data_IF_114127322091
#
_entry.id   IF_114127322091
#
_cell.length_a   1.000
_cell.length_b   1.000
_cell.length_c   1.000
_cell.angle_alpha   90.00
_cell.angle_beta   90.00
_cell.angle_gamma   90.00
#
_symmetry.space_group_name_H-M   'P 1'
#
loop_
_entity.id
_entity.type
_entity.pdbx_description
1 polymer ?
#
# COMPACT_ATOMS: atom_id res chain seq x y z
N UNK A 1 -65.80 -8.53 9.27
CA UNK A 1 -64.87 -8.00 10.60
C UNK A 1 -64.53 -9.71 10.90
N UNK A 2 -63.41 -10.67 9.84
CA UNK A 2 -63.21 -12.20 10.41
C UNK A 2 -61.96 -12.27 9.54
N UNK A 3 -60.79 -12.36 10.46
CA UNK A 3 -59.49 -12.60 10.41
C UNK A 3 -58.98 -13.93 9.71
N UNK A 4 -58.12 -14.18 8.81
CA UNK A 4 -57.84 -15.17 7.80
C UNK A 4 -56.75 -14.85 8.75
N UNK A 5 -56.46 -16.61 9.87
CA UNK A 5 -54.99 -16.93 10.10
C UNK A 5 -54.26 -18.23 9.23
N UNK A 6 -53.48 -17.39 8.85
CA UNK A 6 -52.50 -18.30 8.22
C UNK A 6 -51.37 -19.09 8.69
N UNK A 7 -51.51 -20.35 8.68
CA UNK A 7 -50.46 -21.56 9.60
C UNK A 7 -48.91 -21.81 8.61
N UNK A 8 -48.58 -20.73 8.54
CA UNK A 8 -46.82 -21.61 7.57
C UNK A 8 -46.60 -22.51 8.81
N UNK A 9 -46.41 -23.64 8.05
CA UNK A 9 -45.63 -24.84 8.51
C UNK A 9 -44.31 -24.26 8.50
N UNK A 10 -43.33 -24.86 9.89
CA UNK A 10 -41.66 -24.75 10.30
C UNK A 10 -41.31 -26.24 9.63
N UNK A 11 -40.84 -25.85 8.54
CA UNK A 11 -40.41 -27.28 7.90
C UNK A 11 -38.77 -27.19 8.63
N UNK A 12 -38.69 -28.03 9.88
CA UNK A 12 -37.14 -28.61 10.25
C UNK A 12 -36.17 -29.18 9.59
N UNK A 13 -35.30 -28.45 8.56
CA UNK A 13 -34.61 -29.36 8.16
C UNK A 13 -33.39 -29.29 9.15
N UNK A 14 -33.27 -30.61 9.35
CA UNK A 14 -32.15 -31.41 10.00
C UNK A 14 -30.90 -31.09 8.98
N UNK A 15 -30.27 -30.33 9.66
CA UNK A 15 -28.39 -29.90 8.92
C UNK A 15 -27.80 -31.10 9.50
N UNK A 16 -27.32 -32.08 9.03
CA UNK A 16 -25.96 -33.12 9.30
C UNK A 16 -25.33 -32.28 9.14
N UNK A 17 -24.25 -32.31 10.39
CA UNK A 17 -23.33 -31.77 11.04
C UNK A 17 -21.76 -32.13 10.00
N UNK A 18 -21.54 -31.06 8.68
CA UNK A 18 -20.61 -31.08 7.90
C UNK A 18 -19.73 -29.85 8.80
N UNK A 19 -18.82 -30.17 9.51
CA UNK A 19 -18.10 -28.63 9.70
C UNK A 19 -18.25 -27.75 8.61
N UNK A 20 -19.09 -26.74 8.95
CA UNK A 20 -18.76 -24.99 7.84
C UNK A 20 -17.05 -25.17 7.79
N UNK A 21 -16.52 -25.55 6.86
CA UNK A 21 -15.12 -24.43 6.13
C UNK A 21 -15.59 -23.67 5.81
N UNK A 22 -15.50 -22.55 6.92
CA UNK A 22 -15.50 -21.04 6.81
C UNK A 22 -14.56 -20.85 5.55
N UNK A 23 -14.78 -20.39 4.21
CA UNK A 23 -14.10 -20.68 3.39
C UNK A 23 -12.69 -19.40 3.85
N UNK A 24 -11.42 -20.14 3.53
CA UNK A 24 -9.87 -20.15 4.07
C UNK A 24 -9.22 -18.74 4.15
N UNK A 25 -9.65 -17.86 5.25
CA UNK A 25 -9.75 -16.23 5.11
C UNK A 25 -8.06 -16.01 4.35
N UNK A 26 -7.22 -17.39 3.60
CA UNK A 26 -6.18 -17.34 2.74
C UNK A 26 -6.06 -16.18 1.78
N UNK A 27 -6.73 -15.13 1.40
CA UNK A 27 -6.64 -13.89 0.11
C UNK A 27 -7.07 -13.10 0.76
N UNK A 28 -7.23 -12.21 2.07
CA UNK A 28 -7.55 -11.05 2.65
C UNK A 28 -6.81 -10.04 2.73
N UNK A 29 -5.25 -10.19 1.81
CA UNK A 29 -4.34 -9.13 2.18
C UNK A 29 -3.94 -8.41 0.95
N UNK A 30 -3.87 -7.15 0.22
CA UNK A 30 -3.45 -6.84 -0.43
C UNK A 30 -2.62 -5.71 -0.13
N UNK A 31 -1.00 -5.75 -0.82
CA UNK A 31 -0.08 -4.76 -0.94
C UNK A 31 -0.80 -4.00 -2.21
N UNK A 32 -0.56 -2.36 -1.99
CA UNK A 32 -1.04 -1.63 -3.09
C UNK A 32 -0.44 -0.57 -3.19
N UNK A 33 0.74 0.00 -4.27
CA UNK A 33 1.71 0.76 -4.38
C UNK A 33 1.60 1.67 -5.97
N UNK A 34 2.38 2.58 -5.68
CA UNK A 34 2.32 3.62 -6.65
C UNK A 34 3.88 4.72 -6.73
N UNK A 35 4.59 4.67 -7.75
CA UNK A 35 5.69 5.48 -7.86
C UNK A 35 5.31 6.65 -8.06
N UNK A 36 5.72 7.86 -7.16
CA UNK A 36 5.98 9.00 -7.47
C UNK A 36 5.82 9.56 -8.61
N UNK A 37 5.48 11.07 -8.71
CA UNK A 37 5.34 11.59 -10.06
C UNK A 37 6.68 12.38 -10.40
N UNK A 38 7.67 12.55 -9.36
CA UNK A 38 8.92 13.38 -9.53
C UNK A 38 8.65 14.53 -10.99
N UNK A 39 8.20 15.02 -10.98
CA UNK A 39 7.82 15.65 -12.18
C UNK A 39 7.94 16.84 -12.02
N UNK A 40 7.90 17.60 -10.68
CA UNK A 40 7.65 18.88 -10.36
C UNK A 40 8.43 19.37 -8.85
N UNK A 41 9.80 19.96 -9.46
CA UNK A 41 10.69 20.44 -8.14
C UNK A 41 9.57 21.93 -7.56
N UNK A 42 8.37 21.96 -8.47
CA UNK A 42 7.54 23.83 -8.17
C UNK A 42 6.51 23.64 -7.71
N UNK A 43 5.72 22.03 -8.15
CA UNK A 43 4.64 21.91 -8.04
C UNK A 43 4.48 21.25 -6.26
N UNK A 44 3.87 22.08 -5.86
CA UNK A 44 2.70 21.35 -4.79
C UNK A 44 1.49 20.09 -5.08
N UNK A 45 2.14 18.73 -5.16
CA UNK A 45 1.89 17.80 -5.10
C UNK A 45 1.19 17.34 -3.93
N UNK A 46 0.30 17.39 -3.48
CA UNK A 46 -0.14 17.38 -1.89
C UNK A 46 0.41 15.78 -1.81
N UNK A 47 1.05 15.76 -0.31
CA UNK A 47 1.70 14.39 -0.15
C UNK A 47 1.87 13.05 -0.48
N UNK A 48 1.45 11.96 -0.45
CA UNK A 48 2.34 11.27 -0.96
C UNK A 48 2.43 10.53 -2.46
N UNK A 49 1.96 11.52 -3.42
CA UNK A 49 2.00 11.54 -5.23
C UNK A 49 3.29 12.25 -5.67
N UNK A 50 3.83 12.97 -4.91
CA UNK A 50 4.92 13.51 -5.00
C UNK A 50 6.33 12.05 -4.89
N UNK A 51 6.40 11.10 -3.99
CA UNK A 51 7.23 10.56 -3.62
C UNK A 51 7.07 8.74 -4.11
N UNK A 52 5.82 8.60 -4.27
CA UNK A 52 5.16 7.15 -4.43
C UNK A 52 5.21 6.86 -3.13
N UNK A 53 3.90 5.68 -2.49
CA UNK A 53 3.73 5.28 -1.75
C UNK A 53 3.29 3.48 -1.42
N UNK A 54 3.42 2.82 -0.30
CA UNK A 54 2.93 1.67 -0.59
C UNK A 54 1.80 1.52 0.85
N UNK A 55 0.97 0.77 0.82
CA UNK A 55 0.17 0.53 1.60
C UNK A 55 -0.73 -0.81 1.68
N UNK A 56 -1.55 -1.01 2.78
CA UNK A 56 -1.54 -2.55 3.14
C UNK A 56 -2.71 -2.01 3.13
N UNK A 57 -3.93 -3.26 2.18
CA UNK A 57 -5.53 -3.23 2.33
C UNK A 57 -5.72 -4.57 2.77
N UNK A 58 -6.87 -4.54 3.37
CA UNK A 58 -7.49 -5.58 4.01
C UNK A 58 -9.20 -5.68 3.66
N UNK A 59 -9.17 -7.09 3.00
CA UNK A 59 -10.49 -7.37 2.06
C UNK A 59 -11.42 -7.35 3.47
N UNK A 60 -11.32 -7.59 4.48
CA UNK A 60 -12.54 -7.49 5.30
C UNK A 60 -12.49 -6.21 6.41
N UNK A 61 -11.72 -5.50 6.04
CA UNK A 61 -11.63 -3.52 6.64
C UNK A 61 -12.72 -2.79 5.41
N UNK A 62 -13.54 -2.25 5.44
CA UNK A 62 -13.79 -1.08 4.82
C UNK A 62 -13.38 -0.82 3.15
N UNK A 63 -13.78 -1.27 2.32
CA UNK A 63 -13.21 -0.88 0.78
C UNK A 63 -12.35 -0.07 0.63
N UNK A 64 -12.51 1.40 1.50
CA UNK A 64 -11.88 2.68 1.13
C UNK A 64 -10.67 2.85 2.25
N UNK A 65 -10.29 1.68 3.06
CA UNK A 65 -9.07 1.79 3.60
C UNK A 65 -7.69 1.03 3.48
N UNK A 66 -7.07 1.81 2.90
CA UNK A 66 -5.60 1.29 2.77
C UNK A 66 -4.76 2.11 3.90
N UNK A 67 -3.95 1.08 5.19
CA UNK A 67 -3.46 1.44 5.78
C UNK A 67 -1.35 1.48 5.43
N UNK A 68 -1.62 2.90 5.86
CA UNK A 68 0.11 3.11 5.35
C UNK A 68 0.73 3.44 6.26
N UNK A 69 2.37 3.56 6.66
CA UNK A 69 3.38 4.29 7.54
C UNK A 69 3.94 5.05 6.61
N UNK A 70 3.58 6.30 7.45
CA UNK A 70 3.55 7.83 6.89
C UNK A 70 4.45 8.52 8.15
N UNK A 71 5.73 9.52 7.94
CA UNK A 71 6.25 10.38 9.15
C UNK A 71 4.90 10.80 9.92
N UNK A 72 4.99 11.11 10.63
CA UNK A 72 4.31 12.18 11.83
C UNK A 72 4.97 13.18 12.32
N UNK A 73 4.69 14.26 10.84
CA UNK A 73 5.39 15.55 10.90
C UNK A 73 4.33 16.58 9.85
N UNK A 74 4.69 17.72 10.34
CA UNK A 74 3.83 18.86 9.54
C UNK A 74 4.80 19.21 8.31
N UNK A 75 6.62 18.24 7.88
CA UNK A 75 6.31 18.33 6.96
C UNK A 75 5.70 17.73 5.70
N UNK A 76 4.64 16.59 5.94
CA UNK A 76 3.72 15.68 4.85
C UNK A 76 3.34 16.67 4.25
N UNK A 77 3.01 18.14 4.49
CA UNK A 77 2.41 19.07 3.43
C UNK A 77 3.58 19.69 2.62
N UNK A 78 4.82 19.54 3.00
CA UNK A 78 6.15 19.82 2.01
C UNK A 78 6.62 18.99 1.76
N UNK A 79 6.96 17.88 1.10
CA UNK A 79 7.45 16.60 0.45
C UNK A 79 9.16 17.33 0.46
N UNK A 80 8.79 17.92 -0.71
CA UNK A 80 10.56 18.76 -0.81
C UNK A 80 11.64 18.99 0.61
N UNK A 81 10.78 19.28 1.35
CA UNK A 81 11.97 19.72 2.56
C UNK A 81 11.59 18.38 3.47
N UNK A 82 10.94 17.37 3.28
CA UNK A 82 10.97 16.22 4.23
C UNK A 82 11.30 15.46 3.57
N UNK A 83 12.17 14.95 2.00
CA UNK A 83 12.70 14.14 1.62
C UNK A 83 13.93 14.61 1.48
N UNK A 84 14.22 16.02 1.67
CA UNK A 84 15.69 16.38 1.68
C UNK A 84 16.07 16.02 3.35
N UNK A 85 15.17 16.38 4.13
CA UNK A 85 15.45 16.17 5.70
C UNK A 85 15.77 14.18 5.74
N UNK A 86 15.18 13.37 5.50
CA UNK A 86 15.09 12.44 4.92
C UNK A 86 16.77 11.72 4.75
N UNK A 87 16.99 12.18 3.49
CA UNK A 87 18.13 12.29 2.41
C UNK A 87 19.39 12.92 3.36
N UNK A 88 19.52 13.55 4.51
CA UNK A 88 20.02 14.17 5.94
C UNK A 88 20.36 13.30 6.39
N UNK A 89 19.89 12.03 6.46
CA UNK A 89 20.13 11.61 7.55
C UNK A 89 18.68 11.03 8.71
N UNK A 90 18.16 12.51 8.52
CA UNK A 90 16.98 12.36 9.86
C UNK A 90 16.10 11.33 9.77
N UNK A 91 15.53 11.30 10.61
CA UNK A 91 14.34 10.50 10.66
C UNK A 91 13.01 11.04 11.49
N UNK A 92 11.54 10.74 11.56
CA UNK A 92 10.71 10.97 12.36
C UNK A 92 10.18 10.10 12.65
N UNK A 93 9.21 10.35 14.04
CA UNK A 93 8.23 9.39 14.46
C UNK A 93 7.24 8.74 13.19
N UNK A 94 6.92 7.57 13.26
CA UNK A 94 6.39 6.71 11.99
C UNK A 94 4.43 7.04 12.72
N UNK A 95 3.68 6.96 11.28
CA UNK A 95 2.57 7.08 12.05
C UNK A 95 1.49 6.27 10.88
N UNK A 96 0.97 4.82 11.32
CA UNK A 96 0.07 4.54 11.20
C UNK A 96 -1.50 4.93 10.65
N UNK A 97 -2.17 4.98 9.68
CA UNK A 97 -3.01 5.80 9.53
C UNK A 97 -4.07 5.36 8.36
N UNK A 98 -5.15 5.40 7.66
CA UNK A 98 -5.98 5.32 6.54
C UNK A 98 -5.39 6.28 5.51
N UNK A 99 -4.14 6.29 4.72
CA UNK A 99 -3.59 6.92 3.62
C UNK A 99 -4.62 6.54 2.40
N UNK A 100 -5.28 5.92 2.04
CA UNK A 100 -6.68 5.78 1.07
C UNK A 100 -6.60 7.68 0.57
N UNK A 101 -6.60 8.37 0.90
CA UNK A 101 -6.51 9.65 0.67
C UNK A 101 -5.40 10.08 -0.47
N UNK A 102 -4.38 9.60 0.32
CA UNK A 102 -2.79 9.94 -0.56
C UNK A 102 -3.07 8.82 -2.45
N UNK A 103 -3.80 7.63 -1.71
CA UNK A 103 -3.77 6.65 -3.20
C UNK A 103 -4.76 7.26 -4.24
N UNK A 104 -5.52 7.81 -3.44
CA UNK A 104 -7.02 8.90 -4.47
C UNK A 104 -6.64 9.44 -5.02
N UNK A 105 -5.63 11.03 -4.61
CA UNK A 105 -4.74 12.01 -4.71
C UNK A 105 -3.78 11.37 -5.98
N UNK A 106 -3.08 10.07 -5.95
CA UNK A 106 -2.44 10.06 -7.03
C UNK A 106 -3.19 9.37 -8.08
N UNK A 107 -4.14 9.08 -8.06
CA UNK A 107 -5.14 8.75 -9.44
C UNK A 107 -5.12 10.23 -10.10
N UNK A 108 -4.91 11.16 -9.63
CA UNK A 108 -5.43 12.95 -10.37
C UNK A 108 -4.11 13.04 -11.20
N UNK A 109 -3.13 12.46 -11.22
CA UNK A 109 -2.08 12.43 -11.80
C UNK A 109 -2.18 13.18 -13.19
N UNK A 110 -1.70 14.50 -14.08
CA UNK A 110 -2.16 14.55 -15.04
C UNK A 110 -1.42 13.89 -15.80
N UNK A 111 -0.09 13.17 -15.42
CA UNK A 111 1.05 12.36 -15.88
C UNK A 111 0.51 11.13 -16.39
N UNK A 112 -0.58 10.62 -16.02
CA UNK A 112 -0.55 9.32 -15.55
C UNK A 112 0.07 8.40 -14.40
N UNK A 113 -0.51 7.26 -13.38
CA UNK A 113 -0.07 6.98 -12.76
C UNK A 113 -0.33 5.40 -12.71
N UNK A 114 1.09 4.15 -12.77
CA UNK A 114 0.63 3.04 -12.45
C UNK A 114 0.78 2.43 -11.02
N UNK A 115 -0.62 1.97 -10.63
CA UNK A 115 -0.88 1.36 -9.75
C UNK A 115 -0.17 -0.13 -9.50
N UNK A 116 0.31 -0.59 -9.11
CA UNK A 116 0.76 -2.09 -8.78
C UNK A 116 0.06 -2.66 -7.68
N UNK A 117 -0.38 -3.93 -7.76
CA UNK A 117 -1.36 -4.14 -6.77
C UNK A 117 -0.76 -5.76 -6.38
N UNK A 118 -0.67 -6.54 -5.07
CA UNK A 118 -0.24 -7.88 -5.47
C UNK A 118 -1.24 -8.39 -4.27
N UNK A 119 -2.01 -9.40 -4.63
CA UNK A 119 -3.04 -9.88 -3.60
C UNK A 119 -1.63 -11.29 -3.15
N UNK A 120 -1.37 -10.91 -1.69
CA UNK A 120 -1.29 -11.83 -1.07
C UNK A 120 -1.72 -13.21 -0.69
N UNK A 121 -1.32 -14.07 -1.52
CA UNK A 121 -1.66 -15.54 -1.45
C UNK A 121 -1.56 -16.76 -0.30
N UNK A 122 -0.09 -15.85 0.41
CA UNK A 122 0.40 -16.83 1.03
C UNK A 122 -0.60 -17.13 2.45
N UNK A 123 -0.25 -18.10 3.24
CA UNK A 123 -0.59 -18.56 4.73
C UNK A 123 0.46 -17.75 5.53
N UNK A 124 -0.01 -16.28 5.87
CA UNK A 124 0.31 -15.31 6.35
C UNK A 124 1.17 -15.88 8.04
N UNK A 125 2.19 -15.67 8.47
CA UNK A 125 2.89 -15.88 9.41
C UNK A 125 2.00 -15.51 10.86
N UNK A 126 1.16 -14.62 10.22
CA UNK A 126 0.42 -14.65 11.83
C UNK A 126 -1.56 -14.91 11.41
N UNK A 127 -2.58 -15.32 12.41
CA UNK A 127 -3.63 -16.10 12.47
C UNK A 127 -4.68 -14.43 11.28
N UNK A 128 -4.24 -13.79 11.18
CA UNK A 128 -5.10 -12.59 10.56
C UNK A 128 -4.11 -11.55 9.87
N UNK A 129 -3.05 -12.49 9.06
CA UNK A 129 -2.23 -11.40 8.63
C UNK A 129 -2.29 -10.67 8.62
N UNK A 130 -1.61 -10.00 10.42
CA UNK A 130 -0.74 -8.53 10.94
C UNK A 130 -2.24 -7.72 10.89
N UNK A 131 -2.88 -8.02 10.85
CA UNK A 131 -4.19 -6.79 10.94
C UNK A 131 -4.33 -6.01 12.34
N UNK A 132 -3.69 -7.29 13.29
CA UNK A 132 -3.80 -6.98 14.90
C UNK A 132 -2.65 -6.17 14.84
N UNK A 133 -1.69 -6.73 14.32
CA UNK A 133 -0.59 -5.59 14.39
C UNK A 133 -0.38 -4.32 13.65
N UNK A 134 -1.26 -4.05 12.97
CA UNK A 134 -1.07 -2.81 12.52
C UNK A 134 -2.26 -1.75 13.38
N UNK A 135 -3.56 -2.13 13.51
CA UNK A 135 -4.15 -1.63 14.57
C UNK A 135 -3.71 -1.31 16.10
N UNK A 136 -2.68 -2.34 16.20
CA UNK A 136 -2.11 -1.78 17.36
C UNK A 136 -0.77 -0.49 17.30
N UNK A 137 -0.80 -0.53 16.03
CA UNK A 137 0.61 0.23 15.93
C UNK A 137 -0.37 1.42 15.36
N UNK A 138 -1.56 1.59 15.34
CA UNK A 138 -2.29 2.83 15.06
C UNK A 138 -2.51 3.66 16.27
N UNK A 139 -2.40 2.69 17.26
CA UNK A 139 -2.55 3.27 18.25
C UNK A 139 -1.73 3.76 19.43
N UNK A 140 -0.66 3.41 18.99
CA UNK A 140 0.55 3.72 19.32
C UNK A 140 1.86 3.01 18.86
N UNK A 141 3.18 3.81 18.00
CA UNK A 141 3.68 3.34 17.32
C UNK A 141 5.17 3.94 18.02
N UNK A 142 6.05 3.04 18.45
CA UNK A 142 7.08 3.01 18.48
C UNK A 142 8.67 2.84 17.59
N UNK A 143 8.01 3.18 16.49
CA UNK A 143 8.87 3.11 15.17
C UNK A 143 9.43 4.13 14.45
N UNK A 144 10.10 4.76 14.04
CA UNK A 144 10.46 6.06 13.16
C UNK A 144 10.55 5.78 11.88
N UNK A 145 9.87 6.69 11.06
CA UNK A 145 10.61 6.85 9.26
C UNK A 145 11.56 7.49 8.89
N UNK A 146 12.26 6.93 8.26
CA UNK A 146 13.25 7.22 7.31
C UNK A 146 13.88 6.42 6.34
N UNK A 147 14.30 7.15 5.49
CA UNK A 147 15.10 6.53 4.40
C UNK A 147 16.13 5.28 5.07
N UNK A 148 16.11 4.25 3.28
CA UNK A 148 16.87 3.08 4.12
C UNK A 148 18.25 4.37 4.12
N UNK A 149 19.49 2.93 5.03
CA UNK A 149 20.75 3.74 5.08
C UNK A 149 21.54 4.05 4.43
N UNK A 150 21.61 3.87 2.91
CA UNK A 150 22.09 3.77 1.70
C UNK A 150 21.67 4.65 1.20
N UNK A 151 20.78 4.91 1.54
CA UNK A 151 20.19 6.17 0.48
C UNK A 151 20.90 7.60 0.49
N UNK A 152 20.84 8.36 1.89
CA UNK A 152 21.58 9.70 2.23
C UNK A 152 23.02 9.35 1.10
N UNK A 153 23.66 8.42 1.50
CA UNK A 153 24.92 8.41 0.58
C UNK A 153 25.04 8.69 -0.39
N UNK A 154 24.36 7.16 -1.15
CA UNK A 154 23.55 7.21 -2.47
C UNK A 154 23.55 8.33 -3.59
N UNK A 155 22.24 9.37 -2.81
CA UNK A 155 21.88 10.36 -3.42
C UNK A 155 22.28 11.60 -3.09
N UNK A 156 23.14 12.19 -2.00
CA UNK A 156 24.00 13.32 -1.43
C UNK A 156 25.37 13.05 -0.86
N UNK A 157 25.69 11.86 -0.64
CA UNK A 157 27.13 11.63 -0.42
C UNK A 157 27.43 12.27 1.47
N UNK A 158 26.38 12.06 1.74
CA UNK A 158 26.46 12.49 2.98
C UNK A 158 26.66 11.33 4.11
N UNK A 159 26.41 11.94 5.43
CA UNK A 159 26.37 10.55 6.52
C UNK A 159 25.41 10.02 6.40
N UNK A 160 25.58 8.44 6.48
CA UNK A 160 24.52 7.80 7.40
C UNK A 160 23.32 7.93 7.95
N UNK A 161 21.97 7.30 7.35
CA UNK A 161 21.14 7.59 8.59
C UNK A 161 21.46 7.29 9.64
N UNK A 162 20.63 8.17 10.66
CA UNK A 162 20.04 8.19 12.14
C UNK A 162 19.99 6.31 12.49
N UNK A 163 18.87 6.00 11.18
CA UNK A 163 18.68 4.61 11.30
C UNK A 163 19.34 3.53 11.07
N UNK A 164 20.93 3.70 10.95
CA UNK A 164 21.83 2.71 10.22
C UNK A 164 21.64 1.65 10.84
N UNK A 165 21.71 1.29 12.50
CA UNK A 165 21.97 0.28 13.22
C UNK A 165 20.48 -0.72 13.72
N UNK A 166 19.34 0.01 13.51
CA UNK A 166 18.04 -0.30 13.73
C UNK A 166 17.40 -0.40 12.54
N UNK A 167 17.55 -0.38 11.31
CA UNK A 167 16.71 -0.46 9.97
C UNK A 167 15.94 -1.44 10.30
N UNK A 168 15.08 -2.05 9.63
CA UNK A 168 14.23 -3.43 9.73
C UNK A 168 13.56 -3.47 11.09
N UNK A 169 13.96 -2.87 12.07
CA UNK A 169 13.90 -3.10 13.69
C UNK A 169 12.63 -2.49 14.46
N UNK A 170 13.27 -1.33 14.19
CA UNK A 170 12.65 -0.25 14.81
C UNK A 170 12.07 1.10 13.93
N UNK A 171 13.19 1.42 12.85
CA UNK A 171 13.31 2.31 11.64
C UNK A 171 12.84 1.55 10.50
N UNK A 172 11.74 2.42 9.46
CA UNK A 172 11.09 1.46 8.46
C UNK A 172 10.54 2.58 7.55
N UNK A 173 10.30 2.78 6.21
CA UNK A 173 9.70 3.28 5.16
C UNK A 173 8.18 2.78 4.86
N UNK A 174 7.34 3.42 4.36
CA UNK A 174 6.45 2.72 4.07
C UNK A 174 6.19 1.25 3.06
N UNK A 175 7.85 1.17 2.44
CA UNK A 175 7.99 -0.51 1.53
C UNK A 175 8.46 -1.46 2.90
N UNK A 176 9.08 -1.28 3.57
CA UNK A 176 9.69 -1.82 4.94
C UNK A 176 8.37 -1.98 5.75
N UNK A 177 7.93 -1.77 6.60
CA UNK A 177 6.56 -1.14 7.01
C UNK A 177 5.94 -2.65 7.45
N UNK A 178 5.22 -2.79 6.47
CA UNK A 178 4.61 -4.57 5.94
C UNK A 178 5.06 -5.44 6.53
N UNK A 179 6.59 -5.20 6.59
CA UNK A 179 7.20 -7.02 7.32
C UNK A 179 7.46 -7.03 8.73
N UNK A 180 7.69 -5.70 9.23
CA UNK A 180 7.28 -5.65 10.89
C UNK A 180 5.78 -5.59 11.57
N UNK A 181 4.88 -6.02 10.32
CA UNK A 181 4.10 -6.72 10.65
C UNK A 181 3.24 -7.66 10.27
N UNK A 182 4.62 -8.45 10.12
CA UNK A 182 4.57 -9.99 9.83
C UNK A 182 4.03 -10.22 8.12
N UNK A 183 3.76 -9.31 7.38
CA UNK A 183 3.50 -9.21 5.63
C UNK A 183 4.92 -9.70 5.33
N UNK A 184 4.97 -9.84 4.14
CA UNK A 184 5.77 -10.30 3.06
C UNK A 184 6.10 -9.12 2.46
N UNK A 185 7.39 -9.00 2.04
CA UNK A 185 7.87 -7.63 1.01
C UNK A 185 8.64 -8.38 -0.02
N UNK A 186 8.63 -7.84 -1.08
CA UNK A 186 9.31 -8.53 -2.28
C UNK A 186 10.82 -7.86 -2.28
N UNK A 187 11.55 -7.09 -1.28
CA UNK A 187 12.50 -6.99 -1.05
C UNK A 187 12.83 -5.95 0.40
N UNK A 188 14.17 -6.27 1.09
CA UNK A 188 14.41 -5.78 2.23
C UNK A 188 15.36 -4.56 2.17
N UNK A 189 15.30 -4.21 0.88
CA UNK A 189 16.52 -3.06 0.57
C UNK A 189 15.66 -1.36 1.13
N UNK A 190 14.18 -2.02 1.22
CA UNK A 190 13.09 -0.56 1.20
C UNK A 190 13.32 0.78 0.04
N UNK A 191 13.95 0.43 -1.31
CA UNK A 191 14.03 1.48 -2.14
C UNK A 191 12.45 1.15 -3.20
N UNK A 192 11.78 2.24 -2.95
CA UNK A 192 10.46 2.12 -3.42
C UNK A 192 10.66 1.53 -5.03
N UNK A 193 11.12 2.30 -6.09
CA UNK A 193 11.34 1.51 -7.01
C UNK A 193 11.62 0.42 -7.46
N UNK A 194 12.44 -0.49 -6.62
CA UNK A 194 12.96 -1.66 -6.53
C UNK A 194 11.69 -2.61 -5.93
N UNK A 195 11.39 -2.02 -5.20
CA UNK A 195 10.30 -2.35 -4.39
C UNK A 195 8.97 -3.05 -5.61
N UNK A 196 8.37 -1.96 -6.02
CA UNK A 196 7.24 -1.76 -7.12
C UNK A 196 8.04 -2.81 -8.09
N UNK A 197 8.78 -2.63 -8.81
CA UNK A 197 9.60 -3.35 -9.49
C UNK A 197 9.35 -5.04 -9.28
N UNK A 198 9.96 -5.52 -8.46
CA UNK A 198 9.56 -6.82 -7.73
C UNK A 198 8.21 -7.09 -6.92
N UNK A 199 7.65 -6.12 -6.89
CA UNK A 199 6.25 -6.97 -6.31
C UNK A 199 5.42 -6.86 -7.67
N UNK A 200 5.54 -6.02 -9.00
CA UNK A 200 4.97 -6.16 -10.39
C UNK A 200 5.34 -7.76 -10.57
N UNK A 201 6.19 -8.17 -10.37
CA UNK A 201 6.60 -9.85 -10.56
C UNK A 201 6.67 -11.09 -9.64
N UNK A 202 5.40 -10.73 -9.08
CA UNK A 202 5.27 -11.25 -8.00
C UNK A 202 3.46 -12.42 -8.57
N UNK A 203 3.68 -13.85 -8.05
CA UNK A 203 2.53 -14.46 -8.60
C UNK A 203 0.97 -13.77 -8.01
N UNK A 204 0.31 -13.37 -8.35
CA UNK A 204 -1.43 -12.61 -8.14
C UNK A 204 -1.00 -11.11 -8.23
N UNK A 205 -0.01 -10.48 -8.90
CA UNK A 205 -0.07 -9.02 -9.00
C UNK A 205 -0.32 -8.91 -10.24
N UNK A 206 -1.29 -7.47 -10.22
CA UNK A 206 -1.64 -6.69 -11.32
C UNK A 206 -1.25 -5.15 -11.13
N UNK A 207 -1.29 -4.76 -12.36
CA UNK A 207 -1.32 -3.05 -12.71
C UNK A 207 -2.38 -2.70 -12.77
N UNK A 208 -2.84 -1.49 -12.75
CA UNK A 208 -4.03 -0.27 -13.18
C UNK A 208 -2.95 0.46 -13.73
N UNK A 209 -3.67 1.60 -15.03
CA UNK A 209 -3.00 2.76 -15.05
C UNK A 209 -4.36 3.82 -14.58
N UNK A 210 -4.18 4.69 -13.66
CA UNK A 210 -4.63 6.00 -13.82
C UNK A 210 -4.41 7.20 -13.60
N UNK A 211 -5.43 7.99 -14.16
CA UNK A 211 -5.15 9.48 -15.25
C UNK A 211 -5.95 10.29 -15.22
N UNK A 212 -5.59 11.78 -14.08
CA UNK A 212 -6.99 12.50 -13.80
C UNK A 212 -8.11 12.07 -13.26
N UNK A 213 -8.31 11.54 -12.44
CA UNK A 213 -8.95 10.36 -11.07
C UNK A 213 -9.73 9.64 -12.19
N UNK A 214 -9.31 8.68 -13.28
CA UNK A 214 -10.17 7.98 -14.07
C UNK A 214 -9.13 6.49 -14.06
N UNK A 215 -9.93 5.38 -14.47
CA UNK A 215 -8.88 3.87 -14.96
C UNK A 215 -8.52 4.12 -16.13
N UNK A 216 -7.61 3.67 -17.16
CA UNK A 216 -7.23 4.49 -18.19
C UNK A 216 -6.84 2.92 -19.13
N UNK A 217 -6.32 2.46 -20.05
CA UNK A 217 -5.80 1.60 -20.90
C UNK A 217 -3.81 1.73 -20.48
N UNK A 218 -3.45 1.15 -20.83
CA UNK A 218 -2.09 0.59 -20.57
C UNK A 218 -1.22 1.55 -21.39
N UNK A 219 -1.85 2.31 -22.81
CA UNK A 219 -1.01 3.16 -23.16
C UNK A 219 -1.57 4.64 -23.23
N UNK A 220 -2.20 4.30 -21.89
CA UNK A 220 -2.54 6.46 -21.65
C UNK A 220 -1.41 6.76 -20.82
N UNK A 221 -0.97 5.95 -19.66
CA UNK A 221 -0.07 6.15 -18.11
C UNK A 221 1.35 6.02 -19.21
N UNK A 222 1.75 5.58 -20.36
CA UNK A 222 2.97 4.91 -20.87
C UNK A 222 3.83 6.50 -21.33
N UNK A 223 4.86 6.50 -20.05
CA UNK A 223 5.79 7.64 -19.80
C UNK A 223 7.49 6.53 -19.58
N UNK A 224 7.97 7.19 -20.36
CA UNK A 224 9.45 5.92 -20.19
C UNK A 224 10.00 6.13 -18.68
N UNK A 225 9.45 7.30 -17.69
CA UNK A 225 9.98 7.11 -16.38
C UNK A 225 9.16 5.48 -15.42
N UNK A 226 8.35 5.00 -16.48
CA UNK A 226 7.55 3.78 -15.82
C UNK A 226 7.45 2.59 -16.90
N UNK A 227 8.76 2.76 -17.57
CA UNK A 227 9.39 1.92 -18.65
C UNK A 227 9.78 0.47 -17.88
N UNK A 228 10.28 0.39 -16.50
CA UNK A 228 10.34 -1.05 -16.08
C UNK A 228 9.54 -1.22 -15.36
N UNK A 229 8.20 -0.64 -14.44
CA UNK A 229 6.78 -1.19 -14.74
C UNK A 229 6.31 -1.87 -15.50
N UNK A 230 6.37 -1.27 -16.58
CA UNK A 230 5.32 -1.53 -17.94
C UNK A 230 5.41 -2.83 -18.47
N UNK A 231 6.99 -3.33 -18.00
CA UNK A 231 7.75 -4.60 -18.72
C UNK A 231 7.32 -5.45 -17.95
N UNK A 232 7.27 -5.39 -16.53
CA UNK A 232 6.69 -6.47 -15.13
C UNK A 232 5.33 -6.83 -15.55
N UNK A 233 4.48 -5.59 -15.52
CA UNK A 233 3.23 -5.98 -14.95
C UNK A 233 2.27 -6.79 -16.14
N UNK A 234 1.41 -7.19 -15.16
CA UNK A 234 0.02 -7.42 -15.79
C UNK A 234 -0.90 -6.66 -16.06
N UNK A 235 -1.01 -6.37 -16.63
CA UNK A 235 -2.18 -4.82 -16.44
C UNK A 235 -3.59 -5.43 -17.05
N UNK A 236 -4.71 -5.07 -15.81
CA UNK A 236 -6.12 -4.80 -15.97
C UNK A 236 -6.29 -3.47 -16.89
N UNK A 237 -7.06 -4.15 -17.59
CA UNK A 237 -7.90 -3.13 -18.92
C UNK A 237 -9.17 -2.13 -18.44
N UNK A 238 -9.68 -1.50 -18.50
CA UNK A 238 -10.72 -0.54 -17.94
C UNK A 238 -11.86 -1.07 -18.58
N UNK A 239 -13.18 -2.03 -17.67
CA UNK A 239 -14.06 -2.79 -18.45
C UNK A 239 -14.83 -1.42 -18.91
N UNK A 240 -14.60 -1.30 -20.86
CA UNK A 240 -15.67 -0.53 -21.25
C UNK A 240 -16.98 -0.74 -21.00
N UNK A 241 -17.91 0.50 -20.64
CA UNK A 241 -19.53 0.33 -20.07
C UNK A 241 -19.96 -0.04 -21.50
N UNK A 242 -20.46 -1.23 -21.35
CA UNK A 242 -21.50 -2.11 -21.97
C UNK A 242 -22.45 -1.50 -22.17
#
# INVERSE_FOLDING_TARGET
MHALHLVAFVACAAIKGGALELPSLASEVQLVGFPGDQTNYNESAPHMRWTGHVGVRFRNAPQDTVFGFTPDTVLRNDMHTLVSTLLDGNSFPGKVSNDFPDFEDATYSPFGVIFVFWDIKAACSEKDCGLSSVRKDMMDVNKSYAFPPEAPLKYRGTAYSACTSTWGESCFNCATYPKSVGLPIPEDTGMLPGYLEKMALLHGSFCRCYKSGRWHSKSDCWAERNRLLFNHCTFEQPVEDL
#
